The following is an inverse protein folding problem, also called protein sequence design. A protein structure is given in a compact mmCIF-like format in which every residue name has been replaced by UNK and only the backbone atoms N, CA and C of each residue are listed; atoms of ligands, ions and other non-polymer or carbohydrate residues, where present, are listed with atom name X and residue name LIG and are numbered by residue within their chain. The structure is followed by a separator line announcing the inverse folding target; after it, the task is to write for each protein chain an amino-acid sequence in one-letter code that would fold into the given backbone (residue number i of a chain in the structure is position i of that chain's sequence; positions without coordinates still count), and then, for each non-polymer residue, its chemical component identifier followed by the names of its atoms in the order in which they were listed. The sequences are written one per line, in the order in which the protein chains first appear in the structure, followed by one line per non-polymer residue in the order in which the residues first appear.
data_IF_997656262407
#
_entry.id   IF_997656262407
#
_cell.length_a   1.000
_cell.length_b   1.000
_cell.length_c   1.000
_cell.angle_alpha   90.00
_cell.angle_beta   90.00
_cell.angle_gamma   90.00
#
_symmetry.space_group_name_H-M   'P 1'
#
loop_
_entity.id
_entity.type
_entity.pdbx_description
1 polymer ?
#
# COMPACT_ATOMS: atom_id res chain seq x y z
N UNK A 1 -2.72 11.13 17.09
CA UNK A 1 -1.82 10.96 16.26
C UNK A 1 -3.04 10.17 15.09
N UNK A 2 -2.99 10.71 13.97
CA UNK A 2 -3.72 9.39 13.00
C UNK A 2 -2.69 8.58 11.73
N UNK A 3 -3.01 7.43 11.43
CA UNK A 3 -1.60 6.70 11.18
C UNK A 3 -2.17 5.26 10.21
N UNK A 4 -1.87 5.46 8.89
CA UNK A 4 -2.06 4.16 8.16
C UNK A 4 -3.19 3.92 7.47
N UNK A 5 -3.83 4.64 6.90
CA UNK A 5 -5.13 4.45 6.15
C UNK A 5 -5.52 3.39 5.03
N UNK A 6 -6.86 3.12 5.17
CA UNK A 6 -7.05 2.07 3.92
C UNK A 6 -8.36 3.13 3.18
N UNK A 7 -8.56 2.72 2.06
CA UNK A 7 -9.45 3.16 1.23
C UNK A 7 -9.97 2.47 0.19
N UNK A 8 -11.27 2.37 0.30
CA UNK A 8 -11.84 1.74 -0.97
C UNK A 8 -12.95 2.23 -2.02
N UNK A 9 -13.56 1.77 -2.44
CA UNK A 9 -14.83 2.69 -3.17
C UNK A 9 -16.16 1.43 -2.50
N UNK A 10 -17.54 2.16 -2.78
CA UNK A 10 -18.72 1.14 -1.96
C UNK A 10 -19.68 1.19 -3.19
N UNK A 11 -20.02 0.18 -3.57
CA UNK A 11 -21.07 -0.14 -4.76
C UNK A 11 -22.09 1.06 -4.72
N UNK A 12 -22.21 1.67 -3.41
CA UNK A 12 -23.42 2.57 -3.11
C UNK A 12 -22.90 4.06 -3.95
N UNK A 13 -21.81 3.84 -4.43
CA UNK A 13 -21.32 4.88 -5.26
C UNK A 13 -20.04 5.82 -3.79
N UNK A 14 -19.97 5.57 -2.57
CA UNK A 14 -19.32 6.12 -1.75
C UNK A 14 -17.78 5.54 -1.74
N UNK A 15 -17.01 6.45 -0.67
CA UNK A 15 -15.75 5.93 -0.25
C UNK A 15 -15.70 5.52 1.13
N UNK A 16 -15.04 4.34 1.62
CA UNK A 16 -14.95 3.97 2.98
C UNK A 16 -13.37 4.52 2.92
N UNK A 17 -13.14 5.43 4.03
CA UNK A 17 -11.56 5.29 4.62
C UNK A 17 -11.30 5.17 6.22
N UNK A 18 -10.33 3.79 6.34
CA UNK A 18 -10.43 3.55 7.45
C UNK A 18 -8.73 3.99 7.87
N UNK A 19 -8.39 4.16 9.38
CA UNK A 19 -6.82 4.51 9.78
C UNK A 19 -7.37 4.03 11.32
N UNK A 20 -6.18 4.01 11.70
CA UNK A 20 -5.66 3.76 12.93
C UNK A 20 -5.45 5.13 13.79
N UNK A 21 -5.54 5.42 14.93
CA UNK A 21 -5.56 6.58 15.75
C UNK A 21 -5.06 5.86 17.58
N UNK A 22 -4.70 7.12 18.34
CA UNK A 22 -4.58 7.45 19.56
C UNK A 22 -3.91 8.54 19.82
N UNK A 23 -3.23 8.26 20.93
CA UNK A 23 -2.08 9.30 21.68
C UNK A 23 -0.84 9.16 20.95
N UNK A 24 -0.36 7.93 20.57
CA UNK A 24 0.88 7.66 19.75
C UNK A 24 1.13 6.30 19.12
N UNK A 25 1.39 5.74 18.27
CA UNK A 25 1.96 4.48 17.82
C UNK A 25 2.02 3.45 19.08
N UNK A 26 1.48 2.41 19.00
CA UNK A 26 0.98 1.40 19.82
C UNK A 26 1.23 1.83 21.31
N UNK A 27 0.22 2.57 21.75
CA UNK A 27 -0.36 3.02 22.79
C UNK A 27 -1.28 2.32 23.03
N UNK A 28 -1.64 2.04 24.33
CA UNK A 28 -3.13 0.71 24.31
C UNK A 28 -4.47 1.72 24.06
N UNK A 29 -4.40 2.94 24.23
CA UNK A 29 -5.72 3.75 23.35
C UNK A 29 -5.54 4.12 21.62
N UNK A 30 -5.02 3.34 20.98
CA UNK A 30 -4.60 2.99 19.78
C UNK A 30 -6.00 2.29 18.76
N UNK A 31 -6.94 2.89 18.32
CA UNK A 31 -8.03 1.95 18.20
C UNK A 31 -8.25 2.41 16.50
N UNK A 32 -9.08 1.81 16.09
CA UNK A 32 -9.62 1.78 14.58
C UNK A 32 -10.72 3.20 14.15
N UNK A 33 -10.46 3.94 13.83
CA UNK A 33 -11.89 4.88 13.08
C UNK A 33 -12.28 4.77 11.66
N UNK A 34 -13.62 5.36 10.93
CA UNK A 34 -13.71 4.88 9.79
C UNK A 34 -14.57 6.54 9.32
N UNK A 35 -14.51 7.08 8.05
CA UNK A 35 -15.03 7.87 8.07
C UNK A 35 -16.05 7.35 6.21
N UNK A 36 -17.16 8.06 5.71
CA UNK A 36 -17.71 7.67 4.81
C UNK A 36 -17.14 9.14 3.99
N UNK A 37 -16.82 8.81 2.63
CA UNK A 37 -17.21 10.09 1.93
C UNK A 37 -18.06 10.25 1.12
N UNK A 38 -18.66 11.14 0.46
CA UNK A 38 -19.67 10.95 -1.01
C UNK A 38 -19.07 12.15 -1.77
N UNK A 39 -18.50 11.65 -3.03
CA UNK A 39 -17.80 12.01 -3.81
C UNK A 39 -18.70 13.24 -4.33
N UNK A 40 -18.81 14.36 -4.50
CA UNK A 40 -19.84 15.26 -5.63
C UNK A 40 -18.84 15.90 -6.79
N UNK A 41 -19.58 15.92 -8.01
CA UNK A 41 -18.87 16.69 -9.16
C UNK A 41 -19.58 17.74 -9.73
N UNK A 42 -18.67 18.91 -10.13
CA UNK A 42 -19.18 20.05 -10.55
C UNK A 42 -18.81 20.27 -11.84
N UNK A 43 -19.54 20.45 -12.53
CA UNK A 43 -19.14 21.06 -13.68
C UNK A 43 -18.68 21.99 -14.23
N UNK A 44 -17.34 22.61 -14.34
CA UNK A 44 -16.54 23.84 -14.02
C UNK A 44 -16.45 24.25 -15.30
N UNK A 45 -17.19 25.59 -16.01
CA UNK A 45 -16.56 26.40 -17.26
C UNK A 45 -15.62 27.03 -17.70
N UNK A 46 -14.27 26.96 -17.79
CA UNK A 46 -12.86 27.55 -18.16
C UNK A 46 -13.52 28.42 -18.87
N UNK A 47 -13.76 29.60 -18.26
CA UNK A 47 -13.35 30.86 -18.95
C UNK A 47 -12.05 30.85 -18.98
N UNK A 48 -11.67 30.58 -20.71
CA UNK A 48 -10.38 31.24 -21.65
C UNK A 48 -9.51 32.80 -20.87
N UNK A 49 -8.74 32.99 -20.11
CA UNK A 49 -8.17 33.96 -20.23
C UNK A 49 -7.37 34.23 -21.41
N UNK A 50 -8.02 35.30 -22.05
CA UNK A 50 -7.70 36.15 -23.24
C UNK A 50 -6.27 36.35 -23.06
N UNK A 51 -5.26 35.72 -23.65
CA UNK A 51 -4.07 35.95 -24.45
C UNK A 51 -4.14 36.24 -25.57
N UNK A 52 -3.90 37.76 -26.14
CA UNK A 52 -3.95 37.93 -27.37
C UNK A 52 -3.43 37.51 -28.37
N UNK A 53 -3.67 36.49 -28.48
CA UNK A 53 -3.48 36.46 -30.52
C UNK A 53 -4.11 35.70 -31.24
N UNK A 54 -4.89 35.81 -32.27
CA UNK A 54 -6.43 35.95 -33.27
C UNK A 54 -5.49 34.39 -33.51
N UNK A 55 -6.77 33.99 -34.31
CA UNK A 55 -7.31 33.18 -35.08
C UNK A 55 -7.58 31.96 -35.15
N UNK A 56 -9.16 31.81 -35.20
CA UNK A 56 -9.55 30.63 -35.77
C UNK A 56 -11.01 30.14 -34.08
N UNK A 57 -11.33 30.22 -34.32
CA UNK A 57 -13.45 30.15 -33.52
C UNK A 57 -13.70 28.69 -34.20
N UNK A 58 -13.12 28.41 -32.53
CA UNK A 58 -14.16 26.74 -33.07
C UNK A 58 -14.57 27.02 -31.35
N UNK A 59 -16.13 27.42 -30.90
CA UNK A 59 -16.28 27.72 -29.66
C UNK A 59 -16.50 26.42 -29.08
N UNK A 60 -15.83 25.09 -28.80
CA UNK A 60 -15.79 24.69 -27.42
C UNK A 60 -15.69 24.91 -26.09
N UNK A 61 -16.68 25.68 -25.39
CA UNK A 61 -16.36 25.25 -23.79
C UNK A 61 -15.64 23.95 -23.67
N UNK A 62 -14.43 24.31 -22.87
CA UNK A 62 -13.94 22.71 -21.78
C UNK A 62 -14.43 23.13 -20.93
N UNK A 63 -15.26 21.97 -20.53
CA UNK A 63 -15.63 21.76 -19.22
C UNK A 63 -14.81 20.80 -18.48
N UNK A 64 -13.86 21.47 -17.21
CA UNK A 64 -13.62 20.93 -16.48
C UNK A 64 -14.27 20.53 -15.32
N UNK A 65 -14.01 19.48 -14.88
CA UNK A 65 -14.69 17.96 -13.72
C UNK A 65 -14.54 18.79 -12.37
N UNK A 66 -14.34 19.24 -11.71
CA UNK A 66 -13.82 19.53 -10.42
C UNK A 66 -14.78 18.23 -8.88
N UNK A 67 -13.90 17.94 -8.64
CA UNK A 67 -14.18 16.87 -7.58
C UNK A 67 -13.96 17.30 -6.29
N UNK A 68 -14.55 17.05 -5.23
CA UNK A 68 -14.50 17.17 -4.11
C UNK A 68 -15.23 16.20 -3.17
N UNK A 69 -15.39 15.71 -1.82
CA UNK A 69 -15.70 15.01 -0.87
C UNK A 69 -16.14 15.57 0.43
N UNK A 70 -17.53 15.09 0.51
CA UNK A 70 -18.33 15.22 1.94
C UNK A 70 -17.50 14.12 2.56
N UNK A 71 -17.03 14.29 3.57
CA UNK A 71 -16.55 12.93 4.58
C UNK A 71 -17.46 13.07 5.98
N UNK A 72 -18.15 12.15 6.69
CA UNK A 72 -18.56 12.52 7.64
C UNK A 72 -17.61 12.09 9.01
N UNK A 73 -18.06 12.83 10.03
CA UNK A 73 -17.35 12.96 11.42
C UNK A 73 -16.83 11.45 11.51
N UNK A 74 -15.40 11.28 11.71
CA UNK A 74 -14.50 9.93 12.11
C UNK A 74 -15.40 9.32 13.45
N UNK A 75 -15.85 8.08 13.15
CA UNK A 75 -16.35 7.00 14.29
C UNK A 75 -15.29 5.97 14.56
N UNK A 76 -14.88 6.25 15.84
CA UNK A 76 -14.82 4.77 16.50
C UNK A 76 -14.93 3.83 16.52
N UNK A 77 -14.34 2.53 16.19
CA UNK A 77 -14.97 1.05 15.90
C UNK A 77 -14.98 0.17 16.81
N UNK A 78 -13.23 0.13 17.36
CA UNK A 78 -13.00 -0.38 18.03
C UNK A 78 -13.01 0.03 19.74
N UNK A 79 -12.96 -0.92 20.63
CA UNK A 79 -12.46 -0.84 21.80
C UNK A 79 -12.26 -2.17 22.61
N UNK A 80 -10.00 -1.89 21.75
CA UNK A 80 -9.89 -3.17 22.40
C UNK A 80 -8.50 -3.26 23.34
N UNK A 81 -8.45 -4.32 24.28
CA UNK A 81 -7.48 -3.91 25.27
C UNK A 81 -6.19 -3.77 25.00
N UNK A 82 -5.49 -3.77 23.58
CA UNK A 82 -4.19 -4.14 23.07
C UNK A 82 -4.38 -3.27 21.86
N UNK A 83 -3.74 -1.98 21.54
CA UNK A 83 -3.33 -1.02 20.73
C UNK A 83 -3.75 -1.91 19.41
N UNK A 84 -4.21 -0.99 18.32
CA UNK A 84 -4.73 -1.28 16.98
C UNK A 84 -4.04 -0.76 16.20
N UNK A 85 -3.65 -1.27 14.72
CA UNK A 85 -2.94 -1.43 14.13
C UNK A 85 -3.32 -1.54 12.88
N UNK A 86 -3.00 -0.75 12.07
CA UNK A 86 -3.29 -1.03 9.96
C UNK A 86 -4.43 -1.85 9.91
N UNK A 87 -5.52 -0.98 10.07
CA UNK A 87 -6.68 -1.95 9.08
C UNK A 87 -6.54 -1.61 7.41
N UNK A 88 -7.35 -2.89 7.23
CA UNK A 88 -7.54 -3.33 5.50
C UNK A 88 -8.39 -3.36 5.32
N UNK A 89 -9.36 -3.26 4.45
CA UNK A 89 -10.54 -3.35 4.18
C UNK A 89 -10.52 -4.26 2.38
N UNK A 90 -11.67 -5.13 2.26
CA UNK A 90 -11.61 -5.56 1.40
C UNK A 90 -13.30 -6.13 1.18
N UNK A 91 -14.13 -5.37 -0.20
CA UNK A 91 -15.78 -5.37 -0.57
C UNK A 91 -15.31 -6.79 -1.41
N UNK A 92 -16.67 -7.89 -0.92
CA UNK A 92 -16.97 -8.64 -1.51
C UNK A 92 -18.67 -8.40 -1.38
N UNK A 93 -19.14 -8.17 -2.41
CA UNK A 93 -20.66 -7.97 -2.97
C UNK A 93 -21.09 -7.29 -2.08
N UNK A 94 -22.03 -6.83 -1.07
CA UNK A 94 -22.68 -6.30 -0.23
C UNK A 94 -22.19 -6.16 0.86
N UNK A 95 -20.69 -6.70 0.99
CA UNK A 95 -20.24 -6.92 2.41
C UNK A 95 -18.92 -6.16 2.63
N UNK A 96 -18.30 -5.74 3.47
CA UNK A 96 -17.07 -4.85 3.34
C UNK A 96 -16.58 -5.92 4.66
N UNK A 97 -15.06 -6.47 4.28
CA UNK A 97 -14.25 -7.04 5.74
C UNK A 97 -13.41 -5.96 5.96
N UNK A 98 -12.98 -5.93 7.49
CA UNK A 98 -12.40 -4.97 7.90
C UNK A 98 -11.43 -5.55 8.80
N UNK A 99 -9.88 -5.64 8.09
CA UNK A 99 -8.86 -6.40 9.27
C UNK A 99 -7.84 -5.77 9.36
N UNK A 100 -7.77 -6.09 10.90
CA UNK A 100 -6.67 -4.88 11.65
C UNK A 100 -5.78 -6.03 12.59
N UNK A 101 -4.70 -5.39 12.78
CA UNK A 101 -3.52 -6.11 13.72
C UNK A 101 -3.92 -5.84 15.47
N UNK A 102 -3.57 -6.54 16.29
CA UNK A 102 -3.94 -6.03 17.43
C UNK A 102 -2.52 -6.79 18.60
N UNK A 103 -1.92 -5.53 19.17
CA UNK A 103 -0.77 -6.58 20.05
C UNK A 103 -0.09 -4.51 20.66
N UNK A 104 0.37 -5.01 22.10
CA UNK A 104 1.21 -3.99 22.59
C UNK A 104 2.66 -4.07 21.81
N UNK A 105 2.98 -5.24 20.98
CA UNK A 105 4.30 -5.30 20.17
C UNK A 105 4.32 -5.84 18.95
N UNK A 106 4.75 -5.43 17.99
CA UNK A 106 4.68 -5.90 16.77
C UNK A 106 4.65 -7.40 16.02
N UNK A 107 5.85 -7.77 16.89
CA UNK A 107 6.02 -9.33 16.93
C UNK A 107 5.46 -10.32 17.53
N UNK A 108 3.68 -9.83 18.21
CA UNK A 108 2.63 -10.45 19.08
C UNK A 108 1.52 -10.13 18.33
N UNK A 109 1.78 -9.73 17.22
CA UNK A 109 0.39 -8.77 16.67
C UNK A 109 -0.73 -10.61 16.18
N UNK A 110 -2.15 -10.35 16.67
CA UNK A 110 -3.14 -10.89 16.57
C UNK A 110 -3.64 -10.11 15.05
N UNK A 111 -4.54 -11.05 14.35
CA UNK A 111 -5.50 -10.12 13.11
C UNK A 111 -7.06 -10.73 13.81
N UNK A 112 -7.36 -9.47 13.87
CA UNK A 112 -8.97 -9.41 14.23
C UNK A 112 -9.46 -9.41 12.74
N UNK A 113 -10.80 -9.50 12.57
CA UNK A 113 -11.58 -9.14 11.60
C UNK A 113 -13.30 -9.05 12.03
N UNK A 114 -13.42 -7.78 11.44
CA UNK A 114 -15.15 -7.45 11.30
C UNK A 114 -15.46 -7.45 10.24
N UNK A 115 -16.96 -7.44 10.09
CA UNK A 115 -17.78 -7.70 8.99
C UNK A 115 -18.51 -6.61 9.50
N UNK A 116 -19.22 -5.83 8.16
CA UNK A 116 -20.35 -4.74 7.67
C UNK A 116 -20.86 -5.03 6.64
N UNK A 117 -22.10 -4.55 6.38
CA UNK A 117 -22.57 -4.42 5.02
C UNK A 117 -22.09 -3.30 4.08
N UNK A 118 -22.02 -2.66 3.03
CA UNK A 118 -21.59 -1.94 2.24
C UNK A 118 -22.95 -0.22 2.53
N UNK A 119 -24.07 -0.98 2.92
CA UNK A 119 -24.72 0.68 3.38
C UNK A 119 -26.03 -0.40 3.99
N UNK A 120 -26.23 0.49 4.76
CA UNK A 120 -25.59 1.30 5.62
C UNK A 120 -24.24 0.30 5.74
N UNK A 121 -23.23 1.43 6.64
CA UNK A 121 -21.87 0.85 7.31
C UNK A 121 -22.05 0.49 8.21
N UNK A 122 -21.82 -0.81 8.83
CA UNK A 122 -22.44 -1.05 10.47
C UNK A 122 -21.50 -2.14 10.51
N UNK A 123 -20.48 -2.09 11.74
CA UNK A 123 -19.74 -2.82 11.66
C UNK A 123 -19.75 -3.90 13.32
N UNK A 124 -19.67 -5.08 12.61
CA UNK A 124 -20.15 -6.46 13.56
C UNK A 124 -19.36 -6.07 14.84
N UNK A 125 -18.78 -7.22 15.47
CA UNK A 125 -17.76 -7.37 16.77
C UNK A 125 -16.68 -7.91 16.41
N UNK A 126 -15.60 -7.54 16.59
CA UNK A 126 -14.08 -7.97 16.13
C UNK A 126 -13.71 -9.44 16.65
N UNK A 127 -13.23 -10.40 15.99
CA UNK A 127 -12.93 -11.64 15.78
C UNK A 127 -11.51 -12.18 15.74
N UNK A 128 -11.21 -13.08 15.97
CA UNK A 128 -10.32 -13.41 15.33
C UNK A 128 -10.00 -13.62 14.03
N UNK A 129 -9.25 -13.91 13.26
CA UNK A 129 -9.04 -13.77 11.87
C UNK A 129 -9.07 -15.27 11.42
N UNK A 130 -7.81 -15.76 12.47
CA UNK A 130 -7.59 -17.51 12.97
C UNK A 130 -7.57 -17.76 14.03
N UNK A 131 -8.41 -18.54 15.16
CA UNK A 131 -8.41 -18.31 16.30
C UNK A 131 -6.66 -19.83 16.43
N UNK A 132 -6.62 -18.97 17.79
CA UNK A 132 -4.74 -19.42 18.58
C UNK A 132 -3.66 -19.06 17.46
N UNK A 133 -4.35 -18.23 17.10
CA UNK A 133 -2.81 -17.88 15.80
C UNK A 133 -1.73 -16.66 17.08
N UNK A 134 -0.43 -17.68 17.02
CA UNK A 134 0.48 -16.80 17.74
C UNK A 134 1.87 -16.60 17.48
N UNK A 135 2.17 -16.41 15.49
CA UNK A 135 2.82 -16.63 14.55
C UNK A 135 3.51 -14.97 14.40
N UNK A 136 2.77 -13.59 15.13
CA UNK A 136 2.49 -12.31 15.18
C UNK A 136 1.94 -11.71 13.91
N UNK A 137 0.31 -12.53 13.49
CA UNK A 137 -0.24 -12.09 12.99
C UNK A 137 -0.53 -12.87 11.49
N UNK A 138 -1.97 -13.19 11.20
CA UNK A 138 -2.20 -13.69 9.91
C UNK A 138 -2.99 -12.72 8.87
N UNK A 139 -3.16 -13.14 7.57
CA UNK A 139 -4.01 -12.25 6.93
C UNK A 139 -3.27 -11.15 6.31
N UNK A 140 -4.00 -9.81 5.88
CA UNK A 140 -3.67 -9.18 5.29
C UNK A 140 -2.80 -7.91 6.66
N UNK A 141 -1.70 -7.21 6.55
CA UNK A 141 -1.23 -6.57 7.38
C UNK A 141 -0.98 -4.97 6.99
N UNK A 142 -1.17 -4.53 5.64
CA UNK A 142 -1.03 -3.01 5.39
C UNK A 142 -2.12 -2.73 3.96
N UNK A 143 -1.77 -3.79 2.95
CA UNK A 143 -2.70 -3.51 1.64
C UNK A 143 -3.64 -4.44 1.26
N UNK A 144 -4.97 -3.71 0.58
CA UNK A 144 -5.62 -4.70 0.26
C UNK A 144 -5.37 -5.88 -0.17
N UNK A 145 -6.13 -7.17 0.09
CA UNK A 145 -6.23 -8.01 -0.64
C UNK A 145 -7.05 -8.23 -1.72
N UNK A 146 -6.65 -9.44 -2.63
CA UNK A 146 -7.37 -9.01 -3.84
C UNK A 146 -8.31 -10.24 -3.69
N UNK A 147 -9.32 -10.48 -4.54
CA UNK A 147 -10.09 -11.41 -5.16
C UNK A 147 -9.76 -11.44 -6.48
N UNK A 148 -9.44 -13.04 -6.87
CA UNK A 148 -9.10 -13.94 -7.83
C UNK A 148 -10.27 -14.61 -8.42
N UNK A 149 -10.68 -14.14 -10.37
CA UNK A 149 -11.83 -15.05 -11.00
C UNK A 149 -12.26 -16.25 -10.16
N UNK A 150 -11.29 -17.19 -9.51
CA UNK A 150 -11.77 -18.34 -9.03
C UNK A 150 -12.15 -18.39 -7.68
N UNK A 151 -12.20 -17.25 -7.03
CA UNK A 151 -12.90 -16.72 -6.25
C UNK A 151 -12.29 -17.14 -4.69
N UNK A 152 -10.87 -16.94 -4.74
CA UNK A 152 -9.62 -17.22 -4.12
C UNK A 152 -9.47 -15.84 -3.56
N UNK A 153 -9.57 -15.62 -2.57
CA UNK A 153 -8.61 -14.48 -1.51
C UNK A 153 -7.44 -14.57 -1.13
N UNK A 154 -6.53 -13.51 -1.91
CA UNK A 154 -4.96 -13.42 -1.79
C UNK A 154 -4.43 -12.25 -0.93
N UNK A 155 -4.35 -12.53 0.53
CA UNK A 155 -3.94 -11.13 1.23
C UNK A 155 -2.13 -11.44 1.59
N UNK A 156 -1.37 -10.44 1.08
CA UNK A 156 -0.39 -10.02 1.82
C UNK A 156 0.04 -9.91 3.07
N UNK A 157 0.68 -10.81 3.91
CA UNK A 157 1.07 -11.27 5.39
C UNK A 157 2.80 -10.78 5.44
N UNK A 158 3.36 -10.47 6.51
CA UNK A 158 4.48 -10.47 7.16
C UNK A 158 4.54 -10.51 8.66
N UNK A 159 5.52 -11.58 8.58
CA UNK A 159 6.27 -11.65 10.35
C UNK A 159 7.27 -10.80 10.47
N UNK A 160 7.18 -9.87 11.37
CA UNK A 160 8.27 -8.63 12.16
C UNK A 160 8.69 -9.33 13.66
N UNK A 161 9.00 -10.40 13.68
CA UNK A 161 9.92 -11.50 14.56
C UNK A 161 10.93 -11.91 14.16
N UNK A 162 12.46 -11.27 15.06
CA UNK A 162 13.50 -11.76 14.33
C UNK A 162 13.75 -11.19 12.86
N UNK A 163 14.38 -12.11 12.35
CA UNK A 163 14.00 -11.93 10.74
C UNK A 163 12.69 -11.69 10.07
N UNK A 164 12.90 -10.49 9.13
CA UNK A 164 11.57 -10.13 8.70
C UNK A 164 11.14 -10.88 7.27
N UNK A 165 9.90 -11.47 7.13
CA UNK A 165 10.04 -12.34 6.22
C UNK A 165 7.90 -12.01 5.85
N UNK A 166 7.82 -11.93 4.41
CA UNK A 166 6.41 -11.85 3.99
C UNK A 166 5.82 -13.46 3.68
N UNK A 167 4.60 -13.29 3.47
CA UNK A 167 4.04 -14.47 3.02
C UNK A 167 2.38 -13.95 1.92
N UNK A 168 1.97 -15.15 1.90
CA UNK A 168 0.27 -15.00 1.15
C UNK A 168 -0.51 -15.84 2.27
N UNK A 169 -1.14 -15.45 2.75
CA UNK A 169 -2.46 -15.95 2.89
C UNK A 169 -3.53 -15.96 2.16
N UNK A 170 -4.65 -16.63 2.12
CA UNK A 170 -5.14 -17.29 1.16
C UNK A 170 -6.76 -18.11 1.74
N UNK A 171 -7.73 -17.75 1.26
CA UNK A 171 -8.83 -18.08 1.21
C UNK A 171 -10.01 -18.76 0.31
N UNK A 172 -9.89 -19.88 0.21
CA UNK A 172 -11.13 -20.25 -0.95
C UNK A 172 -12.87 -20.31 -0.06
N UNK A 173 -13.10 -19.88 0.73
CA UNK A 173 -14.35 -19.66 1.22
C UNK A 173 -14.73 -18.53 1.75
N UNK A 174 -14.30 -17.36 1.01
CA UNK A 174 -14.63 -15.97 1.11
C UNK A 174 -14.32 -15.56 2.68
N UNK A 175 -13.09 -15.78 3.06
CA UNK A 175 -12.45 -15.61 4.34
C UNK A 175 -13.00 -15.87 5.34
N UNK A 176 -13.70 -16.96 5.62
CA UNK A 176 -13.99 -17.86 6.91
C UNK A 176 -12.81 -18.85 7.08
N UNK A 177 -11.87 -19.08 6.40
CA UNK A 177 -10.45 -20.19 6.66
C UNK A 177 -9.57 -19.87 5.76
N UNK A 178 -8.25 -19.48 6.62
CA UNK A 178 -6.84 -19.07 6.04
C UNK A 178 -6.18 -20.04 5.54
N UNK A 179 -5.26 -20.32 4.64
CA UNK A 179 -3.93 -20.72 4.69
C UNK A 179 -2.90 -20.44 4.41
N UNK A 180 -1.90 -20.31 5.21
CA UNK A 180 -0.73 -19.51 4.75
C UNK A 180 0.64 -20.25 3.94
N UNK A 181 1.24 -19.40 2.90
CA UNK A 181 1.90 -20.19 1.96
C UNK A 181 3.57 -20.10 2.97
N UNK A 182 4.48 -21.07 2.09
CA UNK A 182 5.77 -20.67 3.17
C UNK A 182 6.25 -19.42 3.29
N UNK A 183 6.85 -19.15 3.89
CA UNK A 183 7.64 -17.61 4.10
C UNK A 183 8.88 -17.14 3.23
N UNK A 184 8.93 -15.70 3.36
CA UNK A 184 9.78 -15.65 1.75
C UNK A 184 10.53 -14.30 2.53
N UNK A 185 11.65 -14.67 2.62
CA UNK A 185 12.96 -14.24 3.22
C UNK A 185 13.96 -13.61 2.62
N UNK A 186 14.74 -12.79 2.76
CA UNK A 186 15.74 -12.18 1.83
C UNK A 186 16.74 -13.32 2.12
N UNK A 187 18.09 -13.86 1.59
CA UNK A 187 18.81 -14.20 1.05
C UNK A 187 19.92 -13.30 2.50
N UNK A 188 19.75 -12.67 3.32
CA UNK A 188 20.66 -11.74 4.17
C UNK A 188 22.53 -11.98 4.30
N UNK A 189 22.54 -13.39 3.99
CA UNK A 189 24.13 -14.24 4.36
C UNK A 189 24.68 -13.33 2.27
N UNK A 190 24.25 -13.30 1.66
CA UNK A 190 24.52 -13.47 0.49
C UNK A 190 24.82 -11.54 0.29
N UNK A 191 23.94 -11.38 0.50
CA UNK A 191 23.63 -9.66 0.95
C UNK A 191 24.43 -9.21 1.83
N UNK A 192 25.45 -9.81 2.95
CA UNK A 192 26.59 -9.01 3.73
C UNK A 192 27.53 -9.63 3.04
N UNK A 193 27.73 -10.28 2.21
CA UNK A 193 29.21 -10.40 0.98
C UNK A 193 29.55 -9.07 0.36
N UNK A 194 30.76 -8.54 0.84
CA UNK A 194 31.36 -7.18 -0.01
C UNK A 194 30.88 -7.54 -1.57
N UNK A 195 30.05 -6.37 -2.35
CA UNK A 195 29.78 -6.77 -3.48
C UNK A 195 31.56 -6.31 -3.89
N UNK A 196 31.97 -7.92 -5.56
CA UNK A 196 33.06 -7.65 -5.69
C UNK A 196 32.98 -6.56 -6.77
N UNK A 197 34.06 -5.23 -6.31
CA UNK A 197 34.40 -4.35 -7.06
C UNK A 197 34.90 -4.56 -8.52
N UNK A 198 33.76 -3.87 -9.57
CA UNK A 198 33.90 -3.79 -10.91
C UNK A 198 35.71 -2.67 -10.65
N UNK A 199 36.29 -2.39 -9.91
CA UNK A 199 37.47 -1.50 -9.91
C UNK A 199 38.08 -1.99 -8.65
N UNK A 200 39.07 -2.64 -9.12
CA UNK A 200 40.78 -3.15 -9.02
C UNK A 200 41.20 -2.59 -7.37
N UNK A 201 41.58 -3.78 -6.46
CA UNK A 201 42.74 -3.37 -4.91
C UNK A 201 41.74 -3.05 -3.91
N UNK A 202 40.55 -3.86 -3.40
CA UNK A 202 40.66 -4.50 -1.80
C UNK A 202 40.79 -5.93 -2.17
N UNK A 203 41.83 -5.96 -1.17
CA UNK A 203 42.11 -7.56 -0.54
C UNK A 203 40.87 -8.06 -0.53
N UNK A 204 40.54 -9.23 -1.30
CA UNK A 204 39.22 -9.77 -0.60
C UNK A 204 39.21 -10.35 1.07
N UNK A 205 38.95 -9.85 1.70
CA UNK A 205 38.70 -10.63 3.39
C UNK A 205 37.99 -11.62 3.16
N UNK A 206 39.67 -12.56 4.38
CA UNK A 206 39.40 -13.74 4.25
C UNK A 206 37.51 -14.06 4.78
N UNK A 207 36.80 -15.04 4.28
CA UNK A 207 35.42 -15.23 4.92
C UNK A 207 35.69 -15.78 6.09
N UNK A 208 36.86 -16.23 6.97
CA UNK A 208 37.13 -16.74 8.12
C UNK A 208 37.63 -15.53 9.06
N UNK A 209 37.70 -14.41 8.55
CA UNK A 209 38.02 -12.85 9.67
C UNK A 209 36.69 -12.35 9.87
N UNK A 210 35.50 -12.46 9.38
CA UNK A 210 33.73 -12.14 9.63
C UNK A 210 33.46 -12.29 11.11
N UNK A 211 32.99 -11.79 11.69
CA UNK A 211 32.27 -12.12 13.21
C UNK A 211 31.28 -13.47 12.96
N UNK A 212 31.01 -14.51 13.77
CA UNK A 212 29.93 -15.27 13.18
C UNK A 212 28.75 -14.57 12.78
N UNK A 213 27.99 -14.82 11.78
CA UNK A 213 26.55 -14.71 11.71
C UNK A 213 25.90 -15.18 12.67
N UNK A 214 25.15 -14.30 13.62
CA UNK A 214 23.98 -14.67 13.92
C UNK A 214 22.98 -14.80 14.04
N UNK A 215 21.78 -15.64 14.66
CA UNK A 215 20.28 -15.32 14.45
C UNK A 215 19.88 -13.58 14.88
N UNK A 216 20.75 -13.03 16.46
CA UNK A 216 20.25 -12.01 16.28
C UNK A 216 21.24 -10.67 15.02
N UNK A 217 22.21 -10.91 14.34
CA UNK A 217 22.17 -10.36 12.99
C UNK A 217 21.49 -9.88 12.78
N UNK A 218 20.25 -10.53 12.19
CA UNK A 218 19.34 -10.60 11.05
C UNK A 218 18.01 -9.98 11.80
N UNK A 219 17.91 -9.67 13.24
CA UNK A 219 16.91 -9.05 13.89
C UNK A 219 16.28 -7.51 13.28
N UNK A 220 14.85 -7.60 13.03
CA UNK A 220 14.64 -6.88 12.46
C UNK A 220 14.86 -6.23 11.01
N UNK A 221 15.74 -7.34 10.00
CA UNK A 221 16.04 -6.98 8.47
C UNK A 221 15.41 -7.91 8.06
N UNK A 222 15.27 -7.34 6.43
CA UNK A 222 14.25 -8.07 5.63
C UNK A 222 13.37 -7.73 4.96
N UNK A 223 11.72 -8.34 4.69
CA UNK A 223 11.09 -8.07 3.49
C UNK A 223 9.45 -7.84 4.54
N UNK A 224 9.07 -7.00 4.43
CA UNK A 224 7.72 -6.65 4.87
C UNK A 224 6.54 -6.30 4.37
N UNK A 225 5.13 -6.48 4.69
CA UNK A 225 4.20 -5.75 4.14
C UNK A 225 4.03 -5.60 2.62
N UNK A 226 3.95 -6.56 2.11
CA UNK A 226 3.55 -7.10 0.99
C UNK A 226 2.30 -7.09 0.14
N UNK A 227 2.29 -5.79 -1.08
CA UNK A 227 1.08 -5.59 -1.80
C UNK A 227 1.25 -6.89 -3.03
N UNK A 228 -0.22 -7.19 -3.39
CA UNK A 228 -0.81 -8.26 -4.36
C UNK A 228 -1.53 -7.38 -5.58
N UNK A 229 -1.13 -7.87 -6.64
CA UNK A 229 -2.07 -7.98 -7.94
C UNK A 229 -1.73 -8.59 -8.99
N UNK A 230 -3.04 -8.99 -9.71
CA UNK A 230 -3.01 -9.77 -10.75
C UNK A 230 -3.07 -9.61 -12.42
N UNK A 231 -2.32 -10.32 -12.77
CA UNK A 231 -1.67 -9.97 -14.37
C UNK A 231 -1.76 -11.61 -14.90
N UNK A 232 -2.69 -11.36 -15.97
CA UNK A 232 -2.80 -12.87 -16.88
C UNK A 232 -2.56 -14.09 -16.05
N UNK A 233 -3.24 -14.26 -15.16
CA UNK A 233 -3.36 -15.38 -14.11
C UNK A 233 -2.27 -15.36 -13.21
N UNK A 234 -1.02 -14.87 -13.66
CA UNK A 234 0.38 -14.84 -12.60
C UNK A 234 -0.08 -13.72 -11.33
N UNK A 235 0.20 -13.87 -10.58
CA UNK A 235 0.50 -13.14 -9.38
C UNK A 235 1.66 -12.63 -8.76
N UNK A 236 1.72 -11.37 -8.71
CA UNK A 236 2.85 -10.38 -8.77
C UNK A 236 2.60 -10.19 -7.06
N UNK A 237 3.83 -10.06 -6.59
CA UNK A 237 3.83 -9.62 -5.09
C UNK A 237 5.29 -8.65 -5.08
N UNK A 238 4.90 -7.08 -4.40
CA UNK A 238 6.01 -6.26 -4.14
C UNK A 238 6.06 -6.34 -2.75
N UNK A 239 7.19 -6.32 -1.97
CA UNK A 239 7.40 -6.08 -0.59
C UNK A 239 8.22 -5.14 -0.29
N UNK A 240 8.00 -4.12 0.52
CA UNK A 240 8.79 -2.77 1.34
C UNK A 240 10.36 -3.72 2.13
N UNK A 241 11.52 -3.47 1.94
CA UNK A 241 12.41 -3.88 2.88
C UNK A 241 13.27 -3.23 3.51
N UNK A 242 13.83 -3.84 3.94
CA UNK A 242 15.27 -2.69 4.88
C UNK A 242 16.40 -2.32 4.32
N UNK A 243 16.61 -2.91 2.90
CA UNK A 243 17.62 -3.11 1.88
C UNK A 243 17.54 -1.67 1.15
N UNK A 244 16.93 -0.41 1.26
CA UNK A 244 16.44 0.40 0.29
C UNK A 244 16.14 0.30 -1.05
N UNK A 245 15.18 -1.00 -0.96
CA UNK A 245 14.39 -0.71 -2.61
C UNK A 245 13.07 -1.95 -2.26
N UNK A 246 12.17 -1.31 -3.22
CA UNK A 246 11.31 -2.64 -3.24
C UNK A 246 11.89 -3.88 -3.89
N UNK A 247 11.12 -5.15 -3.26
CA UNK A 247 11.37 -6.32 -3.66
C UNK A 247 10.29 -7.10 -4.52
N UNK A 248 10.61 -7.71 -4.69
CA UNK A 248 9.64 -8.78 -5.92
C UNK A 248 9.59 -10.05 -5.96
N UNK A 249 8.56 -10.70 -6.14
CA UNK A 249 8.13 -12.43 -6.10
C UNK A 249 7.18 -12.64 -6.93
N UNK A 250 6.92 -13.61 -8.30
CA UNK A 250 5.94 -14.13 -8.69
C UNK A 250 5.19 -15.60 -8.12
N UNK A 251 4.02 -15.73 -8.54
CA UNK A 251 3.41 -16.72 -8.23
C UNK A 251 2.58 -17.54 -9.91
N UNK A 252 2.65 -18.15 -10.15
CA UNK A 252 2.23 -18.99 -11.23
C UNK A 252 0.90 -20.13 -11.09
N UNK A 253 0.61 -20.03 -9.87
CA UNK A 253 -0.49 -21.07 -9.26
C UNK A 253 -1.30 -20.54 -8.13
N UNK A 254 -1.97 -19.44 -8.49
CA UNK A 254 -2.91 -18.69 -7.35
C UNK A 254 -2.62 -18.31 -5.79
N UNK A 255 -1.35 -18.01 -5.92
CA UNK A 255 -0.43 -17.54 -4.53
C UNK A 255 -0.21 -18.61 -3.66
N UNK A 256 -0.11 -19.80 -4.18
CA UNK A 256 0.31 -20.95 -3.33
C UNK A 256 2.14 -20.92 -2.99
N UNK A 257 2.67 -21.16 -4.58
CA UNK A 257 3.74 -20.96 -4.31
C UNK A 257 4.48 -19.55 -4.88
N UNK A 258 5.50 -19.22 -4.57
CA UNK A 258 6.42 -18.05 -4.52
C UNK A 258 7.79 -17.82 -5.09
N UNK A 259 8.43 -17.22 -5.85
CA UNK A 259 9.38 -17.06 -6.23
C UNK A 259 10.52 -16.36 -5.19
N UNK A 260 11.96 -16.88 -5.28
CA UNK A 260 12.49 -15.62 -3.89
C UNK A 260 12.44 -14.10 -4.20
N UNK A 261 12.45 -13.43 -3.15
CA UNK A 261 12.20 -12.34 -3.32
C UNK A 261 13.64 -11.37 -4.00
N UNK A 262 13.30 -10.89 -4.87
CA UNK A 262 14.54 -10.21 -6.10
C UNK A 262 14.41 -8.68 -5.52
N UNK A 263 15.12 -7.67 -5.75
CA UNK A 263 15.29 -6.48 -5.33
C UNK A 263 14.42 -5.78 -7.21
N UNK A 264 13.97 -5.06 -6.77
CA UNK A 264 13.43 -3.79 -8.41
C UNK A 264 14.38 -2.56 -8.58
N UNK A 265 14.22 -1.70 -9.22
CA UNK A 265 14.85 -0.69 -9.84
C UNK A 265 13.78 0.61 -8.71
N UNK A 266 12.95 -0.06 -7.84
CA UNK A 266 12.63 1.04 -6.98
C UNK A 266 12.97 1.16 -5.74
N UNK A 267 13.28 2.75 -5.35
CA UNK A 267 13.98 3.31 -4.33
C UNK A 267 12.70 3.13 -3.15
N UNK A 268 13.00 2.18 -1.86
CA UNK A 268 11.77 2.47 -1.17
C UNK A 268 12.77 2.82 0.41
N UNK A 269 12.59 3.98 1.25
CA UNK A 269 12.87 4.01 2.93
C UNK A 269 12.24 2.87 4.08
N UNK A 270 12.09 2.00 3.96
CA UNK A 270 11.34 1.17 4.42
C UNK A 270 10.08 1.41 4.78
N UNK A 271 9.39 2.92 3.94
CA UNK A 271 8.14 2.90 4.21
C UNK A 271 6.89 2.21 3.85
N UNK A 272 5.68 2.31 4.18
CA UNK A 272 4.46 1.53 3.35
C UNK A 272 4.33 2.48 1.92
N UNK A 273 3.80 1.69 1.32
CA UNK A 273 3.65 1.50 -0.31
C UNK A 273 1.96 1.12 -0.58
N UNK A 274 1.95 1.51 -1.94
CA UNK A 274 0.23 0.23 -2.22
C UNK A 274 0.83 0.14 -3.77
N UNK A 275 0.21 -0.49 -4.41
CA UNK A 275 0.07 -0.60 -5.96
C UNK A 275 -1.52 -1.24 -5.86
N UNK A 276 -2.09 -0.76 -7.55
CA UNK A 276 -3.12 -1.10 -8.04
C UNK A 276 -2.69 -1.13 -9.29
N UNK A 277 -3.93 -2.10 -10.01
CA UNK A 277 -4.40 -2.61 -11.41
C UNK A 277 -5.56 -1.31 -11.31
N UNK A 278 -5.65 -1.06 -12.78
CA UNK A 278 -6.43 -0.06 -13.06
C UNK A 278 -7.25 -0.73 -14.04
N UNK A 279 -8.84 -0.89 -14.49
CA UNK A 279 -9.25 -1.28 -16.08
C UNK A 279 -8.75 -1.08 -16.80
N UNK A 280 -7.85 -1.59 -17.81
CA UNK A 280 -6.86 -1.40 -19.07
C UNK A 280 -5.77 -2.03 -18.63
N UNK A 281 -4.98 -2.44 -17.40
CA UNK A 281 -4.27 -3.44 -17.10
C UNK A 281 -3.20 -2.30 -16.66
N UNK A 282 -3.35 -1.15 -16.53
CA UNK A 282 -1.96 0.03 -16.39
C UNK A 282 -2.04 -0.47 -14.57
N UNK A 283 -1.27 -0.36 -13.96
CA UNK A 283 -0.52 -0.19 -12.30
C UNK A 283 -0.11 1.42 -12.14
N UNK A 284 -1.01 1.63 -11.16
CA UNK A 284 -0.44 2.52 -10.42
C UNK A 284 0.12 2.44 -8.90
N UNK A 285 1.53 2.88 -8.79
CA UNK A 285 2.15 2.95 -7.48
C UNK A 285 2.54 3.56 -6.61
N UNK A 286 2.26 3.79 -5.60
CA UNK A 286 2.38 5.59 -4.59
C UNK A 286 3.21 4.75 -3.36
N UNK A 287 4.48 5.57 -3.43
CA UNK A 287 5.92 5.51 -2.30
C UNK A 287 6.66 6.43 -2.22
N UNK A 288 7.25 6.35 -0.92
CA UNK A 288 8.32 7.45 -0.82
C UNK A 288 9.36 7.13 -1.58
N UNK A 289 9.86 7.51 -2.54
CA UNK A 289 11.01 7.04 -3.25
C UNK A 289 11.87 7.42 -2.99
N UNK A 290 12.32 7.14 -1.74
CA UNK A 290 13.94 7.15 -1.11
C UNK A 290 14.77 5.99 -0.64
N UNK A 291 15.96 6.12 -0.93
CA UNK A 291 17.24 5.09 -0.48
C UNK A 291 17.09 5.03 0.98
N UNK A 292 17.03 3.81 1.44
CA UNK A 292 17.43 3.22 2.46
C UNK A 292 16.75 2.95 3.71
N UNK A 293 16.97 2.74 4.71
CA UNK A 293 16.55 1.87 5.94
C UNK A 293 15.77 3.19 7.00
N UNK A 294 14.82 3.55 6.79
CA UNK A 294 14.02 4.54 8.14
C UNK A 294 14.45 5.78 7.33
N UNK A 295 14.45 5.93 6.23
CA UNK A 295 14.84 7.28 5.68
C UNK A 295 13.47 8.40 5.50
N UNK A 296 13.85 9.68 5.05
CA UNK A 296 12.71 10.98 5.10
C UNK A 296 11.95 10.12 4.55
N UNK A 297 10.42 10.27 5.17
CA UNK A 297 9.38 9.91 4.50
C UNK A 297 8.78 11.12 3.68
N UNK A 298 9.32 11.65 2.99
CA UNK A 298 9.28 13.27 1.80
C UNK A 298 9.53 12.63 0.49
N UNK A 299 9.62 13.00 -0.42
CA UNK A 299 8.48 13.09 -1.09
C UNK A 299 7.44 12.01 -0.68
N UNK A 300 6.14 12.30 -1.22
CA UNK A 300 5.57 11.23 -1.70
C UNK A 300 5.27 11.22 -2.72
N UNK A 301 5.30 10.22 -3.81
CA UNK A 301 5.83 10.49 -5.32
C UNK A 301 4.25 9.04 -5.84
N UNK A 302 3.74 9.42 -7.02
CA UNK A 302 2.90 8.82 -7.85
C UNK A 302 3.65 8.02 -9.21
N UNK A 303 3.66 7.13 -9.22
CA UNK A 303 4.09 6.46 -10.19
C UNK A 303 3.05 5.58 -11.03
N UNK A 304 3.18 5.39 -12.50
CA UNK A 304 2.74 4.58 -13.55
C UNK A 304 3.27 3.17 -13.81
N UNK A 305 2.85 1.85 -14.23
CA UNK A 305 3.60 0.86 -14.74
C UNK A 305 2.81 0.33 -15.56
N UNK A 306 4.14 -1.13 -16.11
CA UNK A 306 3.10 -1.70 -17.01
C UNK A 306 2.53 -2.75 -16.28
N UNK A 307 1.59 -3.62 -16.80
CA UNK A 307 0.64 -4.44 -15.92
C UNK A 307 1.71 -5.95 -15.14
N UNK A 308 2.71 -5.37 -15.63
CA UNK A 308 4.09 -6.91 -15.50
C UNK A 308 4.75 -6.34 -14.06
N UNK A 309 4.60 -5.10 -14.03
CA UNK A 309 5.59 -4.26 -12.95
C UNK A 309 6.98 -4.19 -13.55
N UNK A 310 7.36 -4.39 -14.74
CA UNK A 310 8.69 -4.31 -15.55
C UNK A 310 9.24 -2.94 -15.72
N UNK A 311 8.78 -2.12 -15.74
CA UNK A 311 8.82 -1.01 -15.91
C UNK A 311 7.87 0.33 -15.27
N UNK A 312 8.89 1.08 -14.45
CA UNK A 312 7.76 2.41 -13.74
C UNK A 312 8.54 3.59 -13.94
N UNK A 313 7.28 4.39 -14.14
CA UNK A 313 7.76 6.12 -14.38
C UNK A 313 6.82 7.15 -13.36
N UNK A 314 7.36 7.57 -12.79
CA UNK A 314 7.14 8.99 -12.17
C UNK A 314 6.19 9.75 -12.87
N UNK A 315 5.25 10.06 -12.52
CA UNK A 315 4.61 11.00 -13.13
C UNK A 315 4.35 12.19 -12.39
N UNK A 316 3.98 11.94 -10.85
CA UNK A 316 3.54 13.03 -10.18
C UNK A 316 4.16 13.22 -8.45
N UNK A 317 4.57 14.40 -8.06
CA UNK A 317 5.06 14.16 -6.72
C UNK A 317 4.09 14.89 -5.86
N UNK A 318 3.13 14.07 -5.13
CA UNK A 318 2.06 14.56 -4.76
C UNK A 318 2.28 15.22 -3.67
N UNK A 319 3.19 14.53 -2.71
CA UNK A 319 3.91 15.75 -1.74
C UNK A 319 5.29 15.95 -1.64
N UNK A 320 5.70 17.04 -1.34
CA UNK A 320 6.70 17.53 -1.09
C UNK A 320 7.10 18.77 -0.24
N UNK A 321 8.26 18.82 0.32
CA UNK A 321 8.61 19.65 1.08
C UNK A 321 8.93 18.62 2.59
N UNK A 322 9.37 19.77 3.86
CA UNK A 322 9.39 19.07 5.08
C UNK A 322 7.93 18.45 5.49
N UNK A 323 8.44 17.24 6.32
CA UNK A 323 6.82 16.65 6.67
C UNK A 323 7.26 14.95 7.05
N UNK A 324 6.20 14.40 7.36
CA UNK A 324 5.55 13.00 6.74
C UNK A 324 4.61 12.92 6.13
N UNK A 325 4.70 12.48 5.08
CA UNK A 325 3.51 11.93 4.03
C UNK A 325 4.02 10.68 3.65
N UNK A 326 2.93 9.52 4.79
CA UNK A 326 3.43 7.95 4.58
C UNK A 326 2.18 7.27 4.32
N UNK A 327 2.65 5.64 4.15
CA UNK A 327 1.39 5.11 4.07
C UNK A 327 0.63 5.26 3.52
N UNK A 328 0.53 5.53 1.76
CA UNK A 328 -0.58 5.80 0.51
C UNK A 328 -1.16 4.61 0.61
N UNK A 329 -3.08 4.52 0.33
CA UNK A 329 -3.74 3.69 -0.32
C UNK A 329 -4.50 3.94 -0.92
N UNK A 330 -3.82 3.26 -2.18
CA UNK A 330 -4.58 3.49 -3.83
C UNK A 330 -6.18 3.20 -3.93
N UNK A 331 -7.35 3.57 -4.81
CA UNK A 331 -8.39 2.89 -4.96
C UNK A 331 -9.03 3.94 -6.48
N UNK A 332 -9.19 2.82 -7.18
CA UNK A 332 -9.68 3.40 -8.84
C UNK A 332 -11.09 3.31 -8.42
N UNK A 333 -11.87 4.56 -8.48
CA UNK A 333 -13.03 4.46 -8.31
C UNK A 333 -13.15 6.03 -9.09
N UNK A 334 -14.50 5.98 -9.60
CA UNK A 334 -15.47 7.20 -10.07
C UNK A 334 -14.40 7.99 -11.37
N UNK A 335 -14.27 6.96 -12.32
CA UNK A 335 -13.40 7.44 -13.61
C UNK A 335 -12.14 8.00 -12.91
N UNK A 336 -11.42 7.47 -12.19
CA UNK A 336 -9.76 8.45 -11.99
C UNK A 336 -9.18 7.54 -10.23
N UNK A 337 -7.70 8.34 -10.01
CA UNK A 337 -7.14 7.49 -8.74
C UNK A 337 -7.75 8.57 -7.52
N UNK A 338 -8.14 7.61 -6.59
CA UNK A 338 -7.71 8.16 -5.19
C UNK A 338 -6.83 7.44 -4.70
N UNK A 339 -6.33 8.57 -3.90
CA UNK A 339 -5.18 8.22 -2.68
C UNK A 339 -5.54 8.54 -1.32
N UNK A 340 -5.19 7.96 -0.39
CA UNK A 340 -4.70 8.12 1.08
C UNK A 340 -4.10 7.94 1.65
N UNK A 341 -3.60 9.03 2.30
CA UNK A 341 -2.21 8.94 3.20
C UNK A 341 -2.11 9.45 4.60
N UNK A 342 -0.50 9.42 5.34
CA UNK A 342 -0.95 9.13 6.45
C UNK A 342 -0.35 10.94 6.28
N UNK A 343 -0.82 12.01 7.20
CA UNK A 343 -0.16 13.47 6.89
C UNK A 343 0.26 13.96 8.33
N UNK A 344 1.82 14.03 7.85
CA UNK A 344 2.35 14.33 9.26
C UNK A 344 1.88 13.71 10.77
N UNK A 345 1.19 12.53 10.77
CA UNK A 345 0.73 11.66 11.66
C UNK A 345 -0.42 12.43 12.07
N UNK A 346 -0.92 13.53 11.80
CA UNK A 346 -1.87 14.73 12.62
C UNK A 346 -3.43 14.23 11.58
N UNK A 347 -3.15 13.79 10.73
CA UNK A 347 -4.33 13.71 9.69
C UNK A 347 -4.13 12.57 8.83
N UNK A 348 -5.69 12.61 8.01
CA UNK A 348 -5.76 11.52 6.89
C UNK A 348 -5.65 12.37 5.85
N UNK A 349 -4.71 12.51 4.80
CA UNK A 349 -5.07 13.21 3.71
C UNK A 349 -5.96 12.57 2.26
N UNK A 350 -6.45 12.80 1.84
CA UNK A 350 -7.34 12.09 0.52
C UNK A 350 -7.02 12.98 -0.26
N UNK A 351 -6.29 12.60 -1.45
CA UNK A 351 -6.11 13.42 -3.02
C UNK A 351 -7.16 12.35 -4.13
N UNK A 352 -7.26 13.29 -4.91
CA UNK A 352 -8.11 12.71 -6.08
C UNK A 352 -7.92 13.33 -8.01
N UNK A 353 -7.30 12.05 -8.68
CA UNK A 353 -6.42 12.59 -9.73
C UNK A 353 -7.73 11.75 -11.07
N UNK A 354 -7.88 13.14 -11.79
CA UNK A 354 -8.67 12.79 -13.04
C UNK A 354 -7.80 11.90 -13.95
N UNK A 355 -8.39 11.28 -15.05
CA UNK A 355 -7.38 10.71 -16.45
C UNK A 355 -6.64 12.02 -16.98
N UNK A 356 -7.49 13.11 -17.03
CA UNK A 356 -7.27 14.43 -17.40
C UNK A 356 -5.71 15.11 -16.67
N UNK A 357 -5.66 14.55 -15.66
CA UNK A 357 -4.59 15.03 -14.86
C UNK A 357 -3.37 14.85 -14.66
N UNK A 358 -3.92 13.15 -14.57
CA UNK A 358 -2.59 11.97 -14.73
C UNK A 358 -1.92 12.13 -16.04
N UNK A 359 -2.61 12.50 -17.44
CA UNK A 359 -2.46 12.18 -19.29
C UNK A 359 -1.76 14.10 -18.70
N UNK A 360 -2.12 14.62 -18.05
CA UNK A 360 -1.12 16.20 -18.50
C UNK A 360 -0.71 16.04 -17.71
N UNK A 361 0.27 15.66 -16.09
CA UNK A 361 1.43 15.51 -15.40
C UNK A 361 2.67 14.69 -16.40
N UNK A 362 2.10 13.82 -17.52
CA UNK A 362 2.84 12.87 -17.95
C UNK A 362 3.65 13.70 -19.54
N UNK A 363 3.03 14.80 -20.18
CA UNK A 363 2.79 15.41 -21.05
C UNK A 363 4.21 16.52 -20.40
N UNK A 364 4.27 17.19 -19.58
CA UNK A 364 5.23 18.26 -19.20
C UNK A 364 6.38 17.65 -19.00
N UNK A 365 6.65 16.38 -18.31
CA UNK A 365 7.58 15.33 -18.44
C UNK A 365 8.76 15.16 -20.00
N UNK A 366 7.96 14.75 -20.69
CA UNK A 366 8.28 14.19 -22.20
C UNK A 366 8.86 15.91 -23.04
N UNK A 367 8.34 17.12 -21.90
CA UNK A 367 9.08 18.60 -22.67
C UNK A 367 10.53 18.79 -21.46
N UNK A 368 10.31 18.15 -20.25
CA UNK A 368 11.80 18.29 -20.16
C UNK A 368 13.13 17.66 -20.13
N UNK A 369 12.98 16.97 -20.91
CA UNK A 369 14.15 15.81 -21.59
C UNK A 369 14.25 16.34 -22.85
N UNK A 370 13.70 16.95 -23.82
CA UNK A 370 14.29 17.37 -25.11
C UNK A 370 14.62 18.51 -24.89
#
# INVERSE_FOLDING_TARGET
MCHGSCLTALPNGSLLCVWFGGSREGAADTEIYFSVGRPRYTAVKEKKQDSAREHIHDGRVQETLEVSCDWTEPVCITNMPEACWNPVLLVQHEHVLLFFKTGNKIADWKTMVMLSRTDPVYWGHPRPLVPGDSTGGRGPVRTKPILLPSGRICAGGSIERGEWQCFCDYSDNYGITWNRTALLGLNLLALNLPEAGEHGQAEPVAVSELPPLSAQSFNGRGVIQPVIWQEMGRLHMYMRSTEGYIYSSVSEDEGKHWTDPQPTELYNNNSGFDVIRVPGGRLFLACNPVRGNWGARTPLALFMGREDGSRWEMFLRLEKGKGEFSYPSLTYAFNGLWVSYTYNRENIAVAFLTWREIAQCRKFRIREHT
#
